data_IF_355098699453
#
_entry.id   IF_355098699453
#
_cell.length_a   1.000
_cell.length_b   1.000
_cell.length_c   1.000
_cell.angle_alpha   90.00
_cell.angle_beta   90.00
_cell.angle_gamma   90.00
#
_symmetry.space_group_name_H-M   'P 1'
#
loop_
_entity.id
_entity.type
_entity.pdbx_description
1 polymer ?
#
# COMPACT_ATOMS: atom_id res chain seq x y z
N UNK A 1 -33.11 12.76 -17.22
CA UNK A 1 -32.22 12.99 -17.12
C UNK A 1 -31.56 13.24 -18.80
N UNK A 2 -31.31 14.20 -19.52
CA UNK A 2 -30.68 14.30 -20.91
C UNK A 2 -29.83 14.39 -21.07
N UNK A 3 -28.91 13.59 -21.90
CA UNK A 3 -27.54 13.55 -21.57
C UNK A 3 -27.31 14.43 -22.82
N UNK A 4 -26.20 15.24 -22.72
CA UNK A 4 -25.69 15.89 -23.06
C UNK A 4 -24.36 15.55 -24.22
N UNK A 5 -24.13 15.39 -23.70
CA UNK A 5 -22.29 15.09 -24.45
C UNK A 5 -21.46 13.90 -22.91
N UNK A 6 -20.79 12.60 -23.74
CA UNK A 6 -19.89 11.68 -23.33
C UNK A 6 -18.34 12.23 -23.74
N UNK A 7 -17.64 11.93 -22.96
CA UNK A 7 -16.46 12.92 -22.39
C UNK A 7 -15.55 11.87 -21.90
N UNK A 8 -14.10 11.48 -22.87
CA UNK A 8 -13.07 11.00 -22.04
C UNK A 8 -13.43 9.43 -21.58
N UNK A 9 -13.56 9.08 -22.90
CA UNK A 9 -14.29 7.25 -22.53
C UNK A 9 -12.53 6.40 -22.39
N UNK A 10 -12.63 5.80 -21.19
CA UNK A 10 -11.17 4.93 -21.09
C UNK A 10 -11.76 3.64 -20.75
N UNK A 11 -10.83 2.67 -21.25
CA UNK A 11 -10.73 0.92 -20.87
C UNK A 11 -10.34 1.31 -18.73
N UNK A 12 -10.74 0.65 -17.87
CA UNK A 12 -11.21 0.67 -16.40
C UNK A 12 -10.57 -0.53 -16.30
N UNK A 13 -10.24 -1.54 -17.29
CA UNK A 13 -9.67 -2.59 -16.82
C UNK A 13 -9.17 -3.52 -18.23
N UNK A 14 -7.83 -4.37 -18.34
CA UNK A 14 -7.54 -4.76 -19.41
C UNK A 14 -8.09 -5.75 -20.01
N UNK A 15 -9.01 -6.36 -19.40
CA UNK A 15 -10.04 -6.98 -20.39
C UNK A 15 -10.84 -6.51 -21.22
N UNK A 16 -11.16 -5.42 -21.23
CA UNK A 16 -12.22 -4.09 -21.53
C UNK A 16 -13.28 -4.90 -21.86
N UNK A 17 -13.45 -5.02 -20.26
CA UNK A 17 -14.76 -4.78 -19.73
C UNK A 17 -15.53 -4.05 -18.75
N UNK A 18 -15.16 -3.33 -18.63
CA UNK A 18 -15.75 -1.96 -18.29
C UNK A 18 -15.20 -0.72 -18.50
N UNK A 19 -15.92 0.32 -18.98
CA UNK A 19 -15.12 1.92 -19.46
C UNK A 19 -15.69 3.09 -18.39
N UNK A 20 -14.90 3.86 -18.36
CA UNK A 20 -15.21 4.95 -17.48
C UNK A 20 -14.93 6.05 -18.28
N UNK A 21 -15.33 7.27 -17.81
CA UNK A 21 -15.86 8.58 -18.66
C UNK A 21 -16.44 9.64 -17.81
N UNK A 22 -16.80 10.77 -17.98
CA UNK A 22 -18.00 11.81 -17.92
C UNK A 22 -18.82 11.56 -19.09
N UNK A 23 -20.27 11.72 -18.42
CA UNK A 23 -21.46 12.40 -18.82
C UNK A 23 -21.79 13.59 -18.75
N UNK A 24 -21.81 14.54 -19.59
CA UNK A 24 -22.70 16.26 -19.20
C UNK A 24 -24.02 15.66 -19.18
N UNK A 25 -24.92 16.28 -18.24
CA UNK A 25 -26.06 16.41 -18.04
C UNK A 25 -26.45 17.76 -17.84
N UNK A 26 -27.90 18.21 -18.53
CA UNK A 26 -27.94 19.37 -18.58
C UNK A 26 -28.44 20.17 -16.92
N UNK A 27 -28.70 18.78 -16.01
CA UNK A 27 -29.39 19.12 -14.95
C UNK A 27 -27.86 19.05 -13.36
N UNK A 28 -27.14 18.41 -13.98
CA UNK A 28 -25.99 18.22 -12.97
C UNK A 28 -24.66 18.67 -13.87
N UNK A 29 -24.49 19.16 -14.79
CA UNK A 29 -23.49 19.26 -15.57
C UNK A 29 -22.20 17.78 -15.80
N UNK A 30 -20.82 17.49 -15.34
CA UNK A 30 -20.23 16.40 -15.96
C UNK A 30 -20.54 15.37 -14.55
N UNK A 31 -20.85 14.05 -15.11
CA UNK A 31 -20.75 13.31 -13.83
C UNK A 31 -20.22 12.08 -14.25
N UNK A 32 -19.35 11.50 -13.20
CA UNK A 32 -18.58 10.33 -13.66
C UNK A 32 -19.59 9.69 -13.95
N UNK A 33 -19.18 8.52 -15.16
CA UNK A 33 -19.94 7.23 -15.38
C UNK A 33 -18.69 5.89 -15.26
N UNK A 34 -19.60 4.83 -15.08
CA UNK A 34 -18.66 3.63 -15.33
C UNK A 34 -20.09 2.27 -15.85
N UNK A 35 -19.55 2.33 -16.98
CA UNK A 35 -20.19 1.12 -18.07
C UNK A 35 -19.64 0.24 -18.05
N UNK A 36 -20.63 -1.45 -18.07
CA UNK A 36 -19.80 -2.83 -18.00
C UNK A 36 -20.70 -3.24 -19.05
N UNK A 37 -19.66 -4.17 -19.91
CA UNK A 37 -20.23 -5.32 -21.27
C UNK A 37 -21.75 -5.59 -20.53
N UNK A 38 -21.78 -6.21 -19.30
CA UNK A 38 -22.91 -7.03 -18.79
C UNK A 38 -24.10 -6.31 -17.56
N UNK A 39 -23.93 -4.84 -18.61
CA UNK A 39 -24.77 -3.72 -17.25
C UNK A 39 -26.54 -4.31 -17.45
N UNK A 40 -27.17 -4.06 -16.25
CA UNK A 40 -28.59 -4.47 -16.43
C UNK A 40 -29.40 -3.32 -16.58
N UNK A 41 -28.87 -2.22 -16.51
CA UNK A 41 -29.59 -1.14 -17.17
C UNK A 41 -29.73 -0.78 -18.40
N UNK A 42 -31.19 -1.10 -19.28
CA UNK A 42 -31.23 -0.56 -20.60
C UNK A 42 -30.15 0.53 -21.31
N UNK A 43 -30.29 1.83 -20.55
CA UNK A 43 -29.27 3.06 -20.46
C UNK A 43 -27.88 2.28 -20.50
N UNK A 44 -27.48 1.92 -20.21
CA UNK A 44 -26.48 1.43 -20.25
C UNK A 44 -25.53 1.00 -21.15
N UNK A 45 -26.50 -0.32 -21.49
CA UNK A 45 -26.47 -1.37 -22.56
C UNK A 45 -26.45 -0.17 -23.69
N UNK A 46 -26.86 0.48 -23.96
CA UNK A 46 -27.11 1.96 -25.04
C UNK A 46 -25.95 2.15 -25.14
N UNK A 47 -25.82 2.81 -24.12
CA UNK A 47 -23.99 3.44 -23.86
C UNK A 47 -23.07 2.68 -24.27
N UNK A 48 -22.87 1.72 -23.90
CA UNK A 48 -22.23 0.59 -23.94
C UNK A 48 -21.90 0.09 -25.62
N UNK A 49 -23.11 -0.06 -25.92
CA UNK A 49 -22.80 -0.79 -27.67
C UNK A 49 -22.69 0.72 -28.36
N UNK A 50 -23.10 2.13 -28.05
CA UNK A 50 -22.47 3.20 -29.03
C UNK A 50 -21.32 3.49 -28.51
N UNK A 51 -20.27 3.31 -27.35
CA UNK A 51 -19.18 3.40 -27.34
C UNK A 51 -18.33 2.80 -28.03
N UNK A 52 -18.92 1.21 -28.13
CA UNK A 52 -18.03 0.47 -28.83
C UNK A 52 -18.45 0.55 -30.50
N UNK A 53 -19.48 1.33 -30.88
CA UNK A 53 -19.49 1.91 -32.45
C UNK A 53 -18.87 3.01 -32.63
N UNK A 54 -17.72 3.51 -31.48
CA UNK A 54 -17.37 5.03 -31.77
C UNK A 54 -17.93 6.15 -31.78
N UNK A 55 -19.20 6.54 -31.23
CA UNK A 55 -20.26 7.43 -31.30
C UNK A 55 -19.38 8.48 -30.97
N UNK A 56 -19.17 8.08 -29.40
CA UNK A 56 -18.49 9.35 -28.59
C UNK A 56 -16.71 9.28 -28.87
N UNK A 57 -16.26 9.09 -29.74
CA UNK A 57 -14.45 9.26 -30.08
C UNK A 57 -13.83 8.02 -29.89
N UNK A 58 -12.32 7.96 -29.52
CA UNK A 58 -11.90 6.96 -29.22
C UNK A 58 -11.65 6.87 -28.15
N UNK A 59 -12.12 5.45 -27.52
CA UNK A 59 -11.45 5.23 -26.26
C UNK A 59 -10.38 4.96 -25.79
N UNK A 60 -9.62 5.33 -24.97
CA UNK A 60 -8.34 5.37 -24.46
C UNK A 60 -8.55 4.04 -23.97
N UNK A 61 -6.79 3.48 -23.98
CA UNK A 61 -6.42 2.23 -23.56
C UNK A 61 -6.03 2.09 -22.14
N UNK A 62 -6.78 0.89 -21.40
CA UNK A 62 -6.31 0.86 -20.18
C UNK A 62 -4.79 0.79 -19.76
N UNK A 63 -4.37 1.50 -18.97
CA UNK A 63 -3.26 2.18 -18.00
C UNK A 63 -2.93 1.25 -16.75
N UNK A 64 -2.39 0.53 -16.40
CA UNK A 64 -2.26 -0.63 -15.48
C UNK A 64 -1.78 0.38 -14.43
N UNK A 65 -2.37 1.15 -13.18
CA UNK A 65 -1.87 1.50 -12.04
C UNK A 65 -0.21 0.53 -11.97
N UNK A 66 0.80 1.81 -11.30
CA UNK A 66 1.94 1.30 -11.21
C UNK A 66 1.80 0.34 -9.79
N UNK A 67 2.93 -0.08 -9.48
CA UNK A 67 2.71 -1.44 -8.43
C UNK A 67 3.06 -0.74 -7.49
N UNK A 68 2.35 -0.85 -6.08
CA UNK A 68 2.93 -0.47 -5.12
C UNK A 68 4.16 -0.03 -4.60
N UNK A 69 4.56 0.85 -4.02
CA UNK A 69 5.46 1.42 -3.09
C UNK A 69 6.27 0.46 -2.37
N UNK A 70 7.52 0.33 -2.22
CA UNK A 70 7.52 -0.45 -0.73
C UNK A 70 7.16 0.32 0.74
N UNK A 71 6.68 1.52 0.49
CA UNK A 71 5.93 2.30 1.41
C UNK A 71 4.88 1.43 1.94
N UNK A 72 4.07 1.57 0.68
CA UNK A 72 2.35 1.28 0.58
C UNK A 72 2.63 -0.36 1.43
N UNK A 73 3.62 -1.44 0.43
CA UNK A 73 3.53 -2.40 1.02
C UNK A 73 4.04 -2.28 2.92
N UNK A 74 5.00 -2.22 3.06
CA UNK A 74 4.95 -1.93 4.33
C UNK A 74 3.99 -1.20 5.22
N UNK A 75 2.77 0.00 4.93
CA UNK A 75 1.66 0.01 5.33
C UNK A 75 0.57 -0.66 5.67
N UNK A 76 0.17 -1.64 4.93
CA UNK A 76 -0.41 -2.70 4.76
C UNK A 76 0.21 -4.12 5.44
N UNK A 77 1.89 -3.95 6.24
CA UNK A 77 1.56 -4.88 6.94
C UNK A 77 1.55 -5.20 8.30
N UNK A 78 0.98 -6.37 9.17
CA UNK A 78 0.21 -6.39 10.02
C UNK A 78 1.26 -5.50 11.04
N UNK A 79 0.59 -5.13 11.99
CA UNK A 79 1.34 -4.21 13.34
C UNK A 79 1.47 -5.79 14.45
N UNK A 80 2.60 -5.65 14.67
CA UNK A 80 3.07 -6.62 15.57
C UNK A 80 2.95 -6.49 17.17
N UNK A 81 2.27 -7.42 18.04
CA UNK A 81 2.53 -6.90 19.61
C UNK A 81 3.85 -7.06 20.00
N UNK A 82 4.30 -6.60 21.17
CA UNK A 82 5.51 -6.49 21.89
C UNK A 82 6.40 -7.85 21.69
N UNK A 83 5.28 -9.14 21.70
CA UNK A 83 5.51 -10.30 22.17
C UNK A 83 5.92 -11.05 20.59
N UNK A 84 4.94 -10.82 19.72
CA UNK A 84 5.23 -10.70 18.33
C UNK A 84 6.17 -10.29 17.75
N UNK A 85 6.96 -8.95 18.04
CA UNK A 85 8.03 -8.22 17.71
C UNK A 85 9.21 -9.06 18.14
N UNK A 86 9.05 -9.53 19.66
CA UNK A 86 10.12 -9.84 20.13
C UNK A 86 10.64 -11.29 19.52
N UNK A 87 9.23 -12.42 19.48
CA UNK A 87 9.74 -13.02 18.83
C UNK A 87 9.98 -13.14 17.58
N UNK A 88 9.56 -12.52 16.52
CA UNK A 88 10.18 -12.29 15.00
C UNK A 88 11.71 -11.50 15.61
N UNK A 89 12.15 -10.86 16.41
CA UNK A 89 13.47 -10.74 16.13
C UNK A 89 14.52 -11.86 16.43
N UNK A 90 13.91 -12.83 17.22
CA UNK A 90 14.36 -14.35 17.58
C UNK A 90 14.77 -14.99 16.74
N UNK A 91 13.87 -14.68 15.45
CA UNK A 91 14.09 -15.77 14.01
C UNK A 91 14.86 -15.39 13.15
N UNK A 92 15.38 -13.69 13.07
CA UNK A 92 16.26 -13.44 12.38
C UNK A 92 17.04 -13.84 12.28
N UNK A 93 17.59 -14.26 11.30
CA UNK A 93 19.47 -14.73 10.76
C UNK A 93 19.78 -14.37 9.16
N UNK A 94 20.91 -14.15 9.84
CA UNK A 94 22.13 -12.99 8.64
C UNK A 94 23.41 -13.04 9.38
N UNK A 95 24.16 -13.06 8.29
CA UNK A 95 25.34 -13.04 8.48
C UNK A 95 26.08 -12.47 9.50
N UNK A 96 25.51 -11.14 10.03
CA UNK A 96 26.01 -10.48 11.43
C UNK A 96 25.23 -11.21 12.72
N UNK A 97 23.98 -11.85 12.48
CA UNK A 97 23.35 -11.84 13.39
C UNK A 97 22.76 -13.81 13.28
N UNK A 98 23.30 -14.31 13.70
CA UNK A 98 23.58 -15.90 13.12
C UNK A 98 22.71 -16.52 14.13
N UNK A 99 22.13 -16.05 15.35
CA UNK A 99 21.87 -16.64 16.63
C UNK A 99 20.29 -16.02 17.08
N UNK A 100 19.90 -15.04 15.97
CA UNK A 100 18.81 -14.04 16.00
C UNK A 100 19.40 -13.37 17.30
N UNK A 101 18.42 -11.89 17.15
CA UNK A 101 18.63 -10.92 17.99
C UNK A 101 17.79 -10.81 19.51
N UNK A 102 18.17 -11.36 20.52
CA UNK A 102 17.56 -11.16 21.57
C UNK A 102 17.67 -10.00 22.31
N UNK A 103 16.53 -9.62 23.08
CA UNK A 103 16.25 -8.24 24.14
C UNK A 103 17.37 -7.47 24.57
N UNK A 104 18.09 -8.57 25.13
CA UNK A 104 19.41 -7.66 25.60
C UNK A 104 20.58 -7.41 24.74
N UNK A 105 20.35 -8.26 23.31
CA UNK A 105 21.11 -7.71 22.63
C UNK A 105 20.88 -6.16 22.34
N UNK A 106 19.74 -5.94 21.75
CA UNK A 106 18.91 -5.33 21.50
C UNK A 106 19.59 -3.85 22.41
N UNK A 107 19.25 -4.41 23.79
CA UNK A 107 18.93 -3.29 24.76
C UNK A 107 20.71 -2.77 25.07
N UNK A 108 21.72 -3.25 25.04
CA UNK A 108 23.18 -3.07 24.59
C UNK A 108 23.41 -2.68 23.69
N UNK A 109 22.86 -2.77 22.47
CA UNK A 109 22.71 -1.85 21.25
C UNK A 109 22.54 -0.56 21.51
N UNK A 110 20.96 -0.40 21.89
CA UNK A 110 20.65 1.11 22.67
C UNK A 110 21.34 1.70 22.95
N UNK A 111 22.25 1.00 24.54
CA UNK A 111 23.17 1.46 25.24
C UNK A 111 24.11 2.37 24.80
N UNK A 112 24.47 1.74 23.40
CA UNK A 112 25.78 2.46 22.82
C UNK A 112 25.23 3.78 22.29
N UNK A 113 24.08 3.87 22.35
CA UNK A 113 23.64 5.42 21.44
C UNK A 113 24.44 6.74 22.44
N UNK A 114 25.41 7.60 22.48
CA UNK A 114 26.13 8.30 22.80
C UNK A 114 24.70 9.84 23.31
N UNK A 115 23.59 10.02 22.13
CA UNK A 115 22.51 11.16 22.59
C UNK A 115 21.69 10.54 23.97
N UNK A 116 21.22 11.27 24.80
CA UNK A 116 21.05 10.53 25.76
C UNK A 116 19.51 10.70 25.20
N UNK A 117 18.69 11.95 24.67
CA UNK A 117 17.68 11.83 24.53
C UNK A 117 17.44 10.67 23.34
N UNK A 118 17.95 10.63 22.43
CA UNK A 118 18.08 9.32 21.11
C UNK A 118 17.73 8.13 22.03
N UNK A 119 18.81 8.02 23.29
CA UNK A 119 18.74 7.18 23.79
C UNK A 119 17.47 6.38 24.49
N UNK A 120 16.89 7.40 25.42
CA UNK A 120 15.48 7.14 26.02
C UNK A 120 14.71 7.03 25.55
N UNK A 121 14.42 7.40 23.99
CA UNK A 121 13.16 7.09 23.25
C UNK A 121 13.69 5.70 23.31
N UNK A 122 14.76 5.58 22.13
CA UNK A 122 14.61 4.22 21.63
C UNK A 122 14.34 3.19 22.84
N UNK A 123 14.47 2.89 24.13
CA UNK A 123 14.49 1.95 25.27
C UNK A 123 12.71 2.80 25.40
N UNK A 124 12.50 3.78 25.19
CA UNK A 124 10.72 3.52 25.43
C UNK A 124 9.91 2.93 24.46
N UNK A 125 10.55 3.13 23.19
CA UNK A 125 10.12 2.55 22.16
C UNK A 125 10.09 0.87 22.27
N UNK A 126 11.01 0.14 22.52
CA UNK A 126 11.76 -0.93 22.72
C UNK A 126 10.70 -1.76 24.19
N UNK A 127 10.85 -1.23 24.62
CA UNK A 127 10.44 -1.74 26.09
C UNK A 127 8.72 -1.62 26.53
N UNK A 128 8.27 -0.37 26.25
CA UNK A 128 7.29 0.13 26.59
C UNK A 128 6.32 0.42 25.38
N UNK A 129 6.44 -0.26 24.07
CA UNK A 129 5.82 -0.43 23.04
C UNK A 129 4.85 -1.17 23.53
N UNK A 130 3.61 -0.78 23.16
CA UNK A 130 2.35 -2.53 23.26
C UNK A 130 2.25 -2.68 21.87
N UNK A 131 2.24 -1.99 20.70
CA UNK A 131 2.19 -2.74 19.27
C UNK A 131 3.11 -1.96 18.31
N UNK A 132 4.29 -2.47 17.46
CA UNK A 132 4.94 -2.50 16.51
C UNK A 132 4.49 -2.03 14.97
N UNK A 133 4.67 -1.10 14.34
CA UNK A 133 4.32 -1.00 13.02
C UNK A 133 5.51 -0.84 12.02
N UNK A 134 5.27 -1.74 10.92
CA UNK A 134 6.76 -1.78 10.07
C UNK A 134 6.91 -0.13 9.11
N UNK A 135 6.03 0.01 9.52
CA UNK A 135 6.25 1.75 9.13
C UNK A 135 6.51 2.65 10.17
N UNK A 136 6.47 2.65 11.63
CA UNK A 136 7.56 3.04 12.21
C UNK A 136 8.89 3.44 12.23
N UNK A 137 9.94 4.22 12.35
CA UNK A 137 11.04 4.57 11.82
C UNK A 137 11.89 3.75 12.68
N UNK A 138 11.53 4.17 14.12
CA UNK A 138 12.38 3.04 14.87
C UNK A 138 12.36 1.43 14.66
N UNK A 139 12.01 1.00 13.72
CA UNK A 139 12.24 -0.72 13.43
C UNK A 139 13.22 -0.76 12.21
N UNK A 140 13.34 0.58 11.98
CA UNK A 140 14.05 0.45 10.61
C UNK A 140 15.87 1.33 11.71
N UNK A 141 15.70 1.91 12.01
CA UNK A 141 16.58 2.28 13.12
C UNK A 141 17.03 0.94 13.75
N UNK A 142 16.67 0.50 14.65
CA UNK A 142 16.96 -0.68 15.36
C UNK A 142 16.89 -1.80 14.68
N UNK A 143 16.94 -2.17 13.79
CA UNK A 143 17.09 -2.68 12.69
C UNK A 143 18.60 -2.85 12.34
N UNK A 144 19.31 -1.18 11.78
CA UNK A 144 20.40 -0.96 11.15
C UNK A 144 21.62 -0.72 12.19
N UNK A 145 21.03 -1.13 13.52
CA UNK A 145 22.07 -1.62 14.77
C UNK A 145 22.89 -3.15 14.31
N UNK A 146 22.05 -4.01 14.05
CA UNK A 146 22.56 -5.12 13.51
C UNK A 146 22.73 -5.47 12.12
N UNK A 147 23.15 -3.96 10.84
CA UNK A 147 23.34 -4.38 9.86
C UNK A 147 22.43 -5.00 9.22
N UNK A 148 21.30 -4.45 9.77
CA UNK A 148 19.62 -5.25 9.24
C UNK A 148 19.49 -4.26 7.89
N UNK A 149 19.21 -4.79 6.34
CA UNK A 149 18.37 -3.44 5.44
C UNK A 149 17.09 -3.82 5.82
N UNK A 150 16.34 -2.83 5.33
CA UNK A 150 14.73 -2.50 5.37
C UNK A 150 14.26 -3.89 4.71
N UNK A 151 14.85 -4.07 3.75
CA UNK A 151 14.19 -5.43 3.17
C UNK A 151 14.23 -6.77 3.53
N UNK A 152 15.55 -6.83 4.82
CA UNK A 152 15.50 -8.03 5.75
C UNK A 152 14.45 -7.77 6.35
N UNK A 153 14.31 -6.96 6.95
CA UNK A 153 13.02 -6.28 8.15
C UNK A 153 11.65 -6.54 7.46
N UNK A 154 11.57 -6.50 6.28
CA UNK A 154 10.17 -6.41 5.70
C UNK A 154 10.23 -7.97 5.64
N UNK A 155 11.61 -8.89 5.23
CA UNK A 155 11.07 -10.06 4.98
C UNK A 155 10.94 -11.02 6.21
N UNK A 156 11.51 -10.69 7.45
CA UNK A 156 11.33 -11.40 8.08
C UNK A 156 10.04 -10.83 9.68
N UNK A 157 9.62 -9.40 9.10
CA UNK A 157 8.13 -8.84 9.73
C UNK A 157 7.02 -10.37 9.34
N UNK A 158 6.98 -10.86 7.88
CA UNK A 158 6.38 -11.41 7.13
C UNK A 158 6.30 -12.91 7.84
N UNK A 159 6.86 -13.06 8.39
CA UNK A 159 7.34 -14.56 9.33
C UNK A 159 6.57 -14.91 10.59
#
# INVERSE_FOLDING_TARGET
>A
MTLVEVLYLKWLDAHHTRLGGEIVTEEYGPVPICIAENYDVEYGKVLWKDALAGKYGAIAEYVSPPPPTPEQLRAEMPSKTSVEFRAALRRVRTESVPEGIYAEDLIAKIELISDRDLREEALDYFERGSYFERTNPWVDILGAMFDLTPEDIDYWWMQ
#
